data_IF_823111688713
#
_entry.id   IF_823111688713
#
_cell.length_a   1.000
_cell.length_b   1.000
_cell.length_c   1.000
_cell.angle_alpha   90.00
_cell.angle_beta   90.00
_cell.angle_gamma   90.00
#
_symmetry.space_group_name_H-M   'P 1'
#
loop_
_entity.id
_entity.type
_entity.pdbx_description
1 polymer ?
#
# COMPACT_ATOMS: atom_id res chain seq x y z
N UNK A 1 1.99 -10.38 -7.29
CA UNK A 1 1.87 -9.24 -8.49
C UNK A 1 1.86 -8.83 -9.96
N UNK A 2 1.21 -8.15 -10.32
CA UNK A 2 1.55 -7.92 -12.21
C UNK A 2 3.31 -8.92 -12.37
N UNK A 3 2.95 -9.31 -13.80
CA UNK A 3 3.93 -9.53 -13.90
C UNK A 3 5.08 -9.01 -14.48
N UNK A 4 4.65 -7.95 -15.05
CA UNK A 4 5.72 -6.64 -15.09
C UNK A 4 6.43 -6.18 -13.82
N UNK A 5 5.75 -6.49 -12.53
CA UNK A 5 6.41 -5.82 -11.04
C UNK A 5 7.08 -6.69 -10.67
N UNK A 6 7.47 -8.04 -11.20
CA UNK A 6 8.30 -9.36 -10.59
C UNK A 6 7.83 -10.61 -9.91
N UNK A 7 8.52 -11.21 -9.36
CA UNK A 7 8.14 -12.50 -9.32
C UNK A 7 8.32 -12.73 -7.93
N UNK A 8 7.85 -11.71 -6.50
CA UNK A 8 8.15 -11.98 -4.78
C UNK A 8 7.33 -13.06 -4.67
N UNK A 9 6.05 -12.83 -4.73
CA UNK A 9 5.14 -14.49 -3.98
C UNK A 9 5.41 -15.58 -4.78
N UNK A 10 6.32 -15.99 -6.34
CA UNK A 10 6.62 -17.43 -6.80
C UNK A 10 8.01 -17.97 -6.26
N UNK A 11 8.96 -16.44 -5.87
CA UNK A 11 9.95 -17.20 -4.99
C UNK A 11 10.08 -17.44 -3.72
N UNK A 12 9.32 -16.85 -2.94
CA UNK A 12 8.90 -17.21 -1.13
C UNK A 12 8.12 -18.21 -1.35
N UNK A 13 7.19 -18.95 -2.25
CA UNK A 13 6.54 -19.86 -2.02
C UNK A 13 7.23 -21.22 -2.40
N UNK A 14 8.33 -21.15 -3.61
CA UNK A 14 9.37 -22.10 -3.92
C UNK A 14 10.00 -22.61 -2.95
N UNK A 15 10.83 -20.87 -2.30
CA UNK A 15 11.84 -21.36 -1.80
C UNK A 15 11.14 -22.14 -0.15
N UNK A 16 10.12 -21.79 0.26
CA UNK A 16 9.81 -22.71 1.76
C UNK A 16 8.88 -23.47 1.27
N UNK A 17 8.94 -24.08 0.21
CA UNK A 17 7.82 -25.44 -0.57
C UNK A 17 6.94 -25.41 0.08
N UNK A 18 6.08 -24.14 -0.23
CA UNK A 18 4.30 -24.17 -0.01
C UNK A 18 3.53 -24.87 -0.84
N UNK A 19 2.53 -25.73 -0.46
CA UNK A 19 1.63 -26.12 -2.07
C UNK A 19 0.89 -25.77 -2.27
N UNK A 20 1.63 -24.60 -3.50
CA UNK A 20 0.91 -23.52 -3.70
C UNK A 20 1.64 -22.90 -5.55
N UNK A 21 0.86 -22.73 -6.42
CA UNK A 21 1.13 -22.48 -7.91
C UNK A 21 1.34 -20.76 -7.68
N UNK A 22 2.25 -20.51 -7.85
CA UNK A 22 2.38 -18.48 -7.70
C UNK A 22 2.12 -18.47 -9.96
N UNK A 23 0.56 -17.99 -9.69
CA UNK A 23 0.13 -17.35 -11.01
C UNK A 23 0.35 -15.93 -11.28
N UNK A 24 1.23 -15.39 -11.95
CA UNK A 24 1.68 -13.80 -11.80
C UNK A 24 0.44 -13.39 -12.41
N UNK A 25 -0.18 -12.37 -12.14
CA UNK A 25 -1.56 -11.20 -12.81
C UNK A 25 -0.77 -10.49 -14.17
N UNK A 26 -1.80 -10.35 -15.02
CA UNK A 26 -1.49 -10.01 -16.28
C UNK A 26 -1.32 -8.04 -16.33
N UNK A 27 -2.03 -7.85 -15.41
CA UNK A 27 -2.58 -6.31 -15.01
C UNK A 27 -2.52 -5.92 -13.51
N UNK A 28 -2.84 -5.06 -13.29
CA UNK A 28 -3.45 -5.01 -12.00
C UNK A 28 -5.14 -5.29 -11.88
N UNK A 29 -5.62 -4.40 -12.79
CA UNK A 29 -6.89 -4.51 -13.30
C UNK A 29 -7.35 -5.86 -12.95
N UNK A 30 -6.42 -7.12 -14.08
CA UNK A 30 -6.43 -8.50 -13.76
C UNK A 30 -6.85 -8.99 -12.29
N UNK A 31 -5.82 -8.79 -11.46
CA UNK A 31 -5.73 -9.32 -10.60
C UNK A 31 -7.12 -8.78 -9.92
N UNK A 32 -7.72 -7.41 -9.68
CA UNK A 32 -8.61 -6.86 -9.31
C UNK A 32 -9.74 -7.88 -9.75
N UNK A 33 -10.26 -7.89 -11.14
CA UNK A 33 -10.97 -8.63 -11.60
C UNK A 33 -11.25 -10.29 -11.04
N UNK A 34 -10.12 -10.74 -10.65
CA UNK A 34 -10.42 -12.35 -10.13
C UNK A 34 -10.59 -12.12 -8.99
N UNK A 35 -9.79 -11.16 -8.11
CA UNK A 35 -10.13 -11.10 -6.60
C UNK A 35 -11.85 -10.49 -6.38
N UNK A 36 -12.67 -9.66 -7.69
CA UNK A 36 -13.80 -9.05 -7.34
C UNK A 36 -14.77 -10.70 -7.67
N UNK A 37 -14.44 -11.46 -8.70
CA UNK A 37 -15.08 -12.64 -9.25
C UNK A 37 -14.90 -13.71 -8.05
N UNK A 38 -14.22 -14.03 -7.42
CA UNK A 38 -13.95 -14.86 -6.47
C UNK A 38 -15.16 -14.48 -5.21
N UNK A 39 -14.64 -13.28 -4.74
CA UNK A 39 -15.20 -12.78 -3.71
C UNK A 39 -17.04 -12.82 -3.88
N UNK A 40 -17.58 -12.39 -5.55
CA UNK A 40 -18.93 -12.75 -6.01
C UNK A 40 -19.53 -13.75 -5.86
N UNK A 41 -18.73 -15.26 -6.05
CA UNK A 41 -18.66 -16.57 -5.95
C UNK A 41 -18.42 -17.24 -4.58
N UNK A 42 -18.31 -16.18 -3.82
CA UNK A 42 -18.00 -16.82 -2.61
C UNK A 42 -16.89 -17.87 -2.79
N UNK A 43 -15.93 -17.70 -3.40
CA UNK A 43 -15.30 -18.77 -3.75
C UNK A 43 -13.54 -18.42 -2.65
N UNK A 44 -12.83 -19.84 -2.30
CA UNK A 44 -11.39 -19.15 -1.83
C UNK A 44 -10.44 -18.57 -2.71
N UNK A 45 -9.87 -17.49 -2.33
CA UNK A 45 -9.12 -16.82 -2.65
C UNK A 45 -7.75 -16.46 -2.00
N UNK A 46 -6.25 -16.77 -2.39
CA UNK A 46 -5.31 -16.54 -2.05
C UNK A 46 -4.28 -15.48 -3.42
N UNK A 47 -4.55 -14.29 -2.70
CA UNK A 47 -3.74 -13.18 -3.97
C UNK A 47 -2.41 -12.00 -3.21
N UNK A 48 -1.10 -12.22 -3.28
CA UNK A 48 -0.27 -10.87 -2.84
C UNK A 48 -1.82 -9.47 -3.97
N UNK A 49 -1.48 -8.83 -2.71
CA UNK A 49 -1.68 -7.49 -2.78
C UNK A 49 -1.17 -6.73 -1.73
N UNK A 50 -1.55 -5.38 -1.89
CA UNK A 50 -0.16 -4.32 -1.64
C UNK A 50 -1.74 -3.49 -0.93
N UNK A 51 -1.01 -2.62 0.28
CA UNK A 51 -2.01 -1.39 0.76
C UNK A 51 -0.48 -0.75 0.84
N UNK A 52 -1.36 0.61 0.80
CA UNK A 52 -3.13 1.51 0.08
C UNK A 52 -3.34 0.72 -0.83
N UNK A 53 -4.75 0.66 -1.14
CA UNK A 53 -5.50 0.17 -2.38
C UNK A 53 -7.06 0.41 -2.02
N UNK A 54 -7.65 0.82 -2.86
CA UNK A 54 -9.15 0.83 -2.82
C UNK A 54 -9.86 -0.01 -2.82
N UNK A 55 -9.21 -1.26 -2.88
CA UNK A 55 -10.15 -2.67 -2.77
C UNK A 55 -10.31 -2.88 -0.92
N UNK A 56 -9.22 -2.17 0.00
CA UNK A 56 -9.33 -2.10 1.24
C UNK A 56 -10.21 -1.32 1.99
N UNK A 57 -10.73 -0.52 1.00
CA UNK A 57 -12.06 0.71 2.03
C UNK A 57 -12.90 -0.21 1.04
N UNK A 58 -13.39 -0.89 0.17
CA UNK A 58 -14.53 -1.43 -0.52
C UNK A 58 -14.73 -2.99 0.26
N UNK A 59 -13.99 -3.24 0.73
CA UNK A 59 -13.79 -4.88 0.98
C UNK A 59 -13.06 -5.39 2.52
N UNK A 60 -13.32 -6.14 3.05
CA UNK A 60 -13.00 -6.62 4.34
C UNK A 60 -11.78 -7.93 3.95
N UNK A 61 -10.86 -7.62 4.23
CA UNK A 61 -10.29 -9.31 4.17
C UNK A 61 -8.69 -9.32 5.30
N UNK A 62 -8.76 -11.24 5.31
CA UNK A 62 -7.44 -11.23 6.53
C UNK A 62 -6.34 -11.49 5.85
N UNK A 63 -5.15 -10.79 6.24
CA UNK A 63 -3.65 -10.79 5.87
C UNK A 63 -3.15 -12.63 6.26
N UNK A 64 -2.74 -13.08 5.69
CA UNK A 64 -1.32 -14.02 5.98
C UNK A 64 -0.70 -13.53 6.83
N UNK A 65 -0.41 -14.11 8.14
CA UNK A 65 0.31 -13.44 9.08
C UNK A 65 1.61 -15.07 8.52
N UNK A 66 2.79 -14.29 9.25
CA UNK A 66 4.20 -14.58 9.28
C UNK A 66 4.83 -14.21 10.49
N UNK A 67 5.58 -15.50 10.61
CA UNK A 67 6.85 -14.94 11.82
C UNK A 67 7.41 -14.09 11.99
N UNK A 68 7.42 -13.56 13.04
CA UNK A 68 7.42 -12.19 13.85
C UNK A 68 8.87 -11.97 13.64
N UNK A 69 9.46 -11.24 13.53
CA UNK A 69 11.20 -11.16 13.18
C UNK A 69 11.71 -9.85 13.96
N UNK A 70 13.09 -9.53 14.19
CA UNK A 70 13.42 -8.24 14.88
C UNK A 70 14.28 -7.88 13.10
N UNK A 71 13.72 -6.94 12.46
CA UNK A 71 14.66 -6.33 11.39
C UNK A 71 14.02 -6.64 10.35
N UNK A 72 14.77 -6.18 8.90
CA UNK A 72 13.80 -6.67 7.83
C UNK A 72 13.73 -8.27 7.13
N UNK A 73 12.72 -8.10 6.60
CA UNK A 73 12.91 -9.93 6.31
C UNK A 73 13.56 -9.88 5.10
N UNK A 74 14.61 -10.66 4.77
CA UNK A 74 15.46 -11.35 3.62
C UNK A 74 14.31 -12.17 3.12
N UNK A 75 13.76 -11.86 1.83
CA UNK A 75 13.10 -12.70 1.36
C UNK A 75 13.86 -13.92 0.19
N UNK A 76 14.98 -13.64 -0.11
CA UNK A 76 15.57 -14.66 -0.61
C UNK A 76 16.46 -15.73 0.00
N UNK A 77 16.26 -15.59 1.22
CA UNK A 77 17.12 -16.82 2.10
C UNK A 77 16.10 -17.64 3.40
N UNK A 78 14.82 -17.29 3.06
CA UNK A 78 13.71 -17.96 3.72
C UNK A 78 13.70 -19.59 3.97
N UNK A 79 13.57 -19.74 5.21
CA UNK A 79 12.94 -21.37 5.28
C UNK A 79 11.62 -21.37 5.99
N UNK A 80 11.53 -22.66 5.31
CA UNK A 80 9.73 -23.28 5.69
C UNK A 80 9.46 -22.48 7.12
N UNK A 81 10.07 -23.15 8.37
CA UNK A 81 9.21 -23.17 9.35
C UNK A 81 9.96 -21.35 10.19
N UNK A 82 11.06 -20.81 9.57
CA UNK A 82 10.94 -19.10 9.80
C UNK A 82 11.12 -18.55 9.02
N UNK A 83 10.29 -18.91 8.16
CA UNK A 83 9.45 -17.57 6.90
C UNK A 83 8.96 -16.87 7.47
N UNK A 84 9.28 -15.18 7.15
CA UNK A 84 9.01 -14.07 8.06
C UNK A 84 8.07 -13.43 6.86
N UNK A 85 7.41 -13.95 5.45
CA UNK A 85 7.28 -13.55 4.16
C UNK A 85 8.01 -12.47 3.47
N UNK A 86 7.41 -11.31 3.68
CA UNK A 86 7.74 -10.44 2.58
C UNK A 86 8.25 -8.91 3.42
N UNK A 87 9.10 -8.31 3.04
CA UNK A 87 9.74 -6.87 3.52
C UNK A 87 8.38 -5.81 3.91
N UNK A 88 8.42 -5.34 4.85
CA UNK A 88 7.15 -4.20 4.65
C UNK A 88 7.91 -3.63 3.85
N UNK A 89 7.11 -2.92 2.73
CA UNK A 89 7.20 -1.67 2.33
C UNK A 89 6.93 -0.54 2.77
N UNK A 90 7.73 0.71 2.66
CA UNK A 90 7.58 2.05 3.17
C UNK A 90 7.59 3.05 1.96
N UNK A 91 6.63 4.11 2.03
CA UNK A 91 5.98 5.24 1.05
C UNK A 91 7.19 5.76 1.24
N UNK A 92 8.12 6.56 0.32
CA UNK A 92 8.97 8.19 0.97
C UNK A 92 8.89 8.64 -0.24
N UNK A 93 9.12 10.31 0.82
CA UNK A 93 8.76 11.50 0.04
C UNK A 93 9.84 11.94 -0.67
N UNK A 94 10.13 11.91 -1.62
CA UNK A 94 11.50 12.29 -2.56
C UNK A 94 11.07 13.89 -2.93
N UNK A 95 11.87 14.57 -2.65
CA UNK A 95 11.99 15.94 -2.93
C UNK A 95 13.37 16.57 -3.73
N UNK A 96 13.71 17.42 -5.06
CA UNK A 96 14.99 17.89 -5.22
C UNK A 96 15.62 18.01 -4.14
N UNK A 97 17.08 18.51 -4.61
CA UNK A 97 18.00 18.55 -3.49
C UNK A 97 18.52 20.30 -3.40
N UNK A 98 17.33 21.01 -3.91
CA UNK A 98 17.21 22.20 -3.45
C UNK A 98 15.81 22.88 -3.08
N UNK A 99 14.74 22.31 -2.77
CA UNK A 99 14.04 22.56 -2.34
C UNK A 99 13.85 23.13 -0.71
N UNK A 100 15.09 22.54 0.25
CA UNK A 100 14.77 22.97 1.47
C UNK A 100 15.32 24.59 1.36
N UNK A 101 16.57 24.64 0.63
CA UNK A 101 17.43 26.00 0.79
C UNK A 101 16.25 26.84 -0.12
N UNK A 102 15.20 26.23 -1.40
CA UNK A 102 14.41 27.21 -1.63
C UNK A 102 13.34 27.34 -1.03
N UNK A 103 12.65 26.62 -0.65
CA UNK A 103 10.90 26.82 0.19
C UNK A 103 11.34 25.73 1.31
N UNK A 104 11.93 26.44 2.66
CA UNK A 104 12.14 25.41 4.03
C UNK A 104 10.85 25.29 5.05
N UNK A 105 9.90 26.31 4.50
CA UNK A 105 8.34 26.01 5.25
C UNK A 105 7.92 25.06 4.45
N UNK A 106 8.26 24.86 2.99
CA UNK A 106 7.37 24.01 2.38
C UNK A 106 8.16 22.34 2.27
N UNK A 107 9.10 22.52 2.81
CA UNK A 107 9.90 21.00 2.95
C UNK A 107 9.75 20.47 4.44
N UNK A 108 10.04 21.43 5.34
CA UNK A 108 8.91 21.27 6.93
C UNK A 108 7.67 20.59 6.60
N UNK A 109 7.19 21.28 6.08
CA UNK A 109 5.31 20.82 6.13
C UNK A 109 5.53 19.36 5.24
N UNK A 110 6.26 19.86 4.25
CA UNK A 110 6.08 17.91 3.74
C UNK A 110 6.91 17.10 4.10
N UNK A 111 7.92 17.06 5.02
CA UNK A 111 8.48 16.48 5.86
C UNK A 111 7.54 16.14 7.43
N UNK A 112 6.65 16.65 7.73
CA UNK A 112 5.95 16.60 8.78
C UNK A 112 4.48 15.79 8.18
N UNK A 113 4.39 15.57 7.09
CA UNK A 113 3.25 15.07 6.30
C UNK A 113 3.34 13.76 6.69
N UNK A 114 2.02 12.98 6.77
CA UNK A 114 1.89 11.75 7.56
C UNK A 114 0.63 11.06 6.86
N UNK A 115 -0.24 10.58 5.80
CA UNK A 115 -1.17 10.05 5.28
C UNK A 115 -1.40 8.39 5.78
N UNK A 116 -2.34 8.10 6.43
CA UNK A 116 -2.69 6.96 7.17
C UNK A 116 -3.09 5.80 5.71
N UNK A 117 -3.03 4.65 5.75
CA UNK A 117 -3.25 3.41 4.66
C UNK A 117 -4.94 3.72 4.50
N UNK A 118 -6.03 4.38 5.40
CA UNK A 118 -7.47 3.87 5.67
C UNK A 118 -7.69 5.66 4.87
N UNK A 119 -6.60 6.92 5.34
CA UNK A 119 -6.38 8.20 4.23
C UNK A 119 -6.65 7.66 2.56
N UNK A 120 -5.54 7.06 2.61
CA UNK A 120 -5.31 7.03 1.17
C UNK A 120 -6.30 6.00 0.69
N UNK A 121 -6.42 5.22 0.87
CA UNK A 121 -7.47 3.94 0.65
C UNK A 121 -9.04 4.29 0.31
N UNK A 122 -9.16 5.02 1.31
CA UNK A 122 -10.56 6.31 1.46
C UNK A 122 -10.98 6.85 -0.51
N UNK A 123 -9.78 7.73 -0.03
CA UNK A 123 -9.58 8.66 -1.36
C UNK A 123 -9.09 8.09 -2.86
N UNK A 124 -8.67 6.99 -2.80
CA UNK A 124 -8.27 6.50 -4.35
C UNK A 124 -9.67 5.40 -4.72
N UNK A 125 -10.46 4.96 -3.14
CA UNK A 125 -11.95 4.54 -3.62
C UNK A 125 -12.97 5.21 -4.59
N UNK A 126 -12.77 6.80 -3.94
CA UNK A 126 -13.06 8.02 -4.37
C UNK A 126 -13.28 8.38 -5.88
N UNK A 127 -12.06 8.23 -6.27
CA UNK A 127 -11.60 9.00 -7.23
C UNK A 127 -11.43 7.59 -8.57
N UNK A 128 -10.86 6.81 -8.08
CA UNK A 128 -10.73 5.56 -9.48
C UNK A 128 -11.98 4.57 -9.70
N UNK A 129 -12.74 4.35 -8.49
CA UNK A 129 -13.64 3.91 -8.36
C UNK A 129 -15.36 4.30 -8.86
N UNK A 130 -15.48 5.45 -7.83
CA UNK A 130 -16.66 6.32 -8.10
C UNK A 130 -16.49 7.88 -8.72
N UNK A 131 -15.17 7.41 -9.97
CA UNK A 131 -15.32 8.47 -10.50
C UNK A 131 -14.76 9.86 -10.22
N UNK A 132 -15.03 10.37 -8.38
CA UNK A 132 -14.99 11.97 -8.35
C UNK A 132 -13.48 12.54 -9.05
N UNK A 133 -14.25 13.91 -9.14
CA UNK A 133 -12.78 14.61 -9.18
C UNK A 133 -11.72 14.48 -7.62
N UNK A 134 -10.26 14.54 -8.08
CA UNK A 134 -8.96 14.34 -6.93
C UNK A 134 -9.01 15.73 -6.45
N UNK A 135 -9.50 16.58 -7.07
CA UNK A 135 -9.55 17.86 -6.00
C UNK A 135 -10.96 18.27 -5.32
N UNK A 136 -12.03 17.61 -5.47
CA UNK A 136 -12.91 17.67 -4.54
C UNK A 136 -12.47 17.04 -3.64
N UNK A 137 -12.45 15.68 -3.90
CA UNK A 137 -11.85 13.91 -3.22
C UNK A 137 -10.81 14.95 -1.87
N UNK A 138 -9.32 15.62 -1.65
CA UNK A 138 -8.70 16.16 -1.73
C UNK A 138 -8.85 17.55 -0.68
N UNK A 139 -10.39 18.41 -1.22
CA UNK A 139 -10.43 19.70 0.05
C UNK A 139 -11.16 18.96 0.30
N UNK A 140 -12.34 17.75 0.13
CA UNK A 140 -13.33 17.62 1.43
C UNK A 140 -12.62 16.42 2.63
N UNK A 141 -11.16 15.82 2.23
CA UNK A 141 -10.24 15.51 3.23
C UNK A 141 -9.43 16.49 3.91
N UNK A 142 -9.71 17.38 3.50
CA UNK A 142 -8.29 18.40 4.16
C UNK A 142 -9.95 19.51 5.00
N UNK A 143 -11.22 19.59 5.22
CA UNK A 143 -12.22 20.00 5.73
C UNK A 143 -12.34 19.21 6.74
N UNK A 144 -12.40 17.69 6.80
CA UNK A 144 -12.59 16.82 7.39
C UNK A 144 -11.40 16.66 8.36
N UNK A 145 -10.31 16.93 8.44
CA UNK A 145 -9.14 16.44 9.12
C UNK A 145 -8.39 17.63 9.35
N UNK A 146 -8.72 18.68 9.70
CA UNK A 146 -7.89 20.29 10.26
C UNK A 146 -7.28 19.95 11.00
N UNK A 147 -7.46 19.07 12.24
CA UNK A 147 -6.79 18.30 12.97
C UNK A 147 -5.27 18.42 13.19
N UNK A 148 -5.60 17.09 11.61
CA UNK A 148 -4.39 16.10 11.08
C UNK A 148 -3.39 17.21 10.82
N UNK A 149 -4.13 17.94 9.91
CA UNK A 149 -2.95 18.99 8.75
C UNK A 149 -2.25 20.25 9.22
N UNK A 150 -3.34 20.73 10.10
CA UNK A 150 -2.63 21.99 10.68
C UNK A 150 -1.47 22.07 11.80
N UNK A 151 -1.52 20.74 12.39
CA UNK A 151 0.13 19.96 13.11
C UNK A 151 1.05 20.01 11.91
N UNK A 152 0.74 19.97 10.82
CA UNK A 152 2.25 19.74 9.69
C UNK A 152 2.38 21.36 9.28
N UNK A 153 1.43 22.54 9.35
CA UNK A 153 1.75 23.84 9.35
C UNK A 153 2.08 24.65 10.95
N UNK A 154 1.51 24.10 11.60
CA UNK A 154 2.55 24.44 13.01
C UNK A 154 3.67 24.27 12.84
N UNK A 155 4.14 22.78 12.30
CA UNK A 155 5.76 22.47 12.21
C UNK A 155 6.01 23.47 11.08
N UNK A 156 5.74 23.94 10.33
CA UNK A 156 6.17 24.11 8.94
C UNK A 156 6.95 26.12 9.46
N UNK A 157 6.17 26.07 10.39
CA UNK A 157 5.82 27.75 11.01
C UNK A 157 6.63 28.42 12.15
N UNK A 158 7.43 26.77 12.39
CA UNK A 158 8.39 27.05 13.27
C UNK A 158 10.16 27.23 12.62
#
# INVERSE_FOLDING_TARGET
YPADWGTRSRDVVEAIDLPFTAVAGGSEGAMVAELTSALAAEDPILMMMWQPHWIFAAHDFNWVEWNQIDGECSEETQERDTACGFAQATVNKVAWSGFEEKWPAAFAMLSAMTLTNADENAAILAVDNEGRDVTEVAAEWLVNNETTWQGWIDTAMQ
#
